data_IF_205609318208
#
_entry.id   IF_205609318208
#
_cell.length_a   1.000
_cell.length_b   1.000
_cell.length_c   1.000
_cell.angle_alpha   90.00
_cell.angle_beta   90.00
_cell.angle_gamma   90.00
#
_symmetry.space_group_name_H-M   'P 1'
#
loop_
_entity.id
_entity.type
_entity.pdbx_description
1 polymer ?
#
# COMPACT_ATOMS: atom_id res chain seq x y z
N UNK A 1 -7.28 -4.93 -18.12
CA UNK A 1 -8.15 -4.59 -16.75
C UNK A 1 -6.36 -5.12 -15.92
N UNK A 2 -5.53 -4.01 -14.80
CA UNK A 2 -4.70 -4.47 -14.67
C UNK A 2 -4.94 -5.22 -13.72
N UNK A 3 -5.59 -5.97 -12.90
CA UNK A 3 -5.72 -6.72 -11.68
C UNK A 3 -6.44 -6.06 -10.26
N UNK A 4 -6.39 -4.80 -10.50
CA UNK A 4 -6.41 -4.65 -9.28
C UNK A 4 -7.82 -3.98 -8.63
N UNK A 5 -8.45 -3.99 -7.50
CA UNK A 5 -9.77 -3.93 -7.41
C UNK A 5 -10.03 -2.03 -6.87
N UNK A 6 -11.54 -2.78 -7.70
CA UNK A 6 -12.45 -1.74 -8.07
C UNK A 6 -13.36 -0.94 -6.50
N UNK A 7 -13.50 -0.02 -6.87
CA UNK A 7 -14.14 0.63 -5.63
C UNK A 7 -16.03 -0.27 -6.04
N UNK A 8 -16.63 -1.00 -4.75
CA UNK A 8 -17.84 -1.28 -4.80
C UNK A 8 -19.22 -0.67 -4.72
N UNK A 9 -20.23 -1.23 -5.33
CA UNK A 9 -21.26 -0.64 -5.09
C UNK A 9 -21.81 -0.15 -3.44
N UNK A 10 -22.37 0.97 -3.19
CA UNK A 10 -22.49 1.27 -1.84
C UNK A 10 -23.69 0.21 -0.99
N UNK A 11 -24.38 -0.51 -1.97
CA UNK A 11 -25.07 -1.78 -1.36
C UNK A 11 -24.13 -2.46 -0.77
N UNK A 12 -22.94 -3.07 -1.39
CA UNK A 12 -22.16 -4.29 -1.28
C UNK A 12 -20.95 -4.05 0.13
N UNK A 13 -20.78 -2.46 0.02
CA UNK A 13 -20.00 -1.89 1.01
C UNK A 13 -20.78 -2.08 2.40
N UNK A 14 -22.36 -1.34 2.45
CA UNK A 14 -22.95 -1.53 3.53
C UNK A 14 -23.31 -3.57 3.91
N UNK A 15 -23.53 -4.43 3.08
CA UNK A 15 -23.44 -5.85 3.54
C UNK A 15 -21.88 -5.95 3.90
N UNK A 16 -20.71 -5.77 3.29
CA UNK A 16 -19.58 -6.03 3.50
C UNK A 16 -19.33 -5.67 5.27
N UNK A 17 -19.67 -4.49 5.71
CA UNK A 17 -19.71 -3.67 7.28
C UNK A 17 -20.50 -4.35 8.13
N UNK A 18 -21.74 -4.72 7.26
CA UNK A 18 -22.83 -5.34 8.48
C UNK A 18 -22.41 -6.70 9.10
N UNK A 19 -21.11 -7.74 8.25
CA UNK A 19 -20.70 -8.78 8.18
C UNK A 19 -19.18 -8.44 8.75
N UNK A 20 -18.69 -7.58 8.67
CA UNK A 20 -17.43 -7.18 9.77
C UNK A 20 -17.62 -6.82 10.96
N UNK A 21 -18.95 -6.33 11.34
CA UNK A 21 -19.06 -5.65 12.83
C UNK A 21 -19.28 -6.68 13.39
N UNK A 22 -20.47 -7.88 12.78
CA UNK A 22 -20.45 -9.11 13.74
C UNK A 22 -19.41 -10.27 13.41
N UNK A 23 -17.91 -10.10 12.99
CA UNK A 23 -17.15 -10.88 12.98
C UNK A 23 -16.16 -10.52 13.93
N UNK A 24 -16.02 -8.79 13.78
CA UNK A 24 -14.86 -8.26 15.02
C UNK A 24 -15.04 -8.37 16.26
N UNK A 25 -16.15 -8.47 16.40
CA UNK A 25 -16.76 -9.13 18.06
C UNK A 25 -16.09 -9.78 18.74
N UNK A 26 -15.67 -10.67 17.51
CA UNK A 26 -15.60 -12.66 18.03
C UNK A 26 -13.44 -12.46 17.77
N UNK A 27 -12.85 -11.42 17.34
CA UNK A 27 -11.77 -11.72 16.97
C UNK A 27 -10.93 -10.96 17.91
N UNK A 28 -9.63 -11.68 18.15
CA UNK A 28 -8.57 -11.29 19.10
C UNK A 28 -7.61 -10.24 18.06
N UNK A 29 -7.14 -10.46 17.06
CA UNK A 29 -6.13 -9.56 15.87
C UNK A 29 -6.88 -9.58 15.09
N UNK A 30 -6.58 -8.62 14.17
CA UNK A 30 -7.36 -7.88 12.92
C UNK A 30 -6.45 -7.10 11.81
N UNK A 31 -6.11 -8.02 11.35
CA UNK A 31 -4.76 -6.77 10.38
C UNK A 31 -5.67 -6.15 9.16
N UNK A 32 -5.81 -4.97 8.72
CA UNK A 32 -6.21 -4.11 7.64
C UNK A 32 -5.30 -4.23 6.40
N UNK A 33 -5.18 -4.46 5.32
CA UNK A 33 -4.31 -4.16 4.42
C UNK A 33 -4.79 -3.62 2.94
N UNK A 34 -6.44 -3.04 3.06
CA UNK A 34 -6.78 -2.23 1.78
C UNK A 34 -6.37 -1.12 1.00
N UNK A 35 -5.72 -0.83 0.20
CA UNK A 35 -5.60 0.36 -0.18
C UNK A 35 -5.72 -0.04 -1.54
N UNK A 36 -6.45 1.19 -2.53
CA UNK A 36 -6.34 1.69 -3.57
C UNK A 36 -5.33 2.80 -4.45
N UNK A 37 -4.51 2.15 -5.06
CA UNK A 37 -3.62 3.30 -5.86
C UNK A 37 -4.32 4.67 -5.97
N UNK A 38 -3.61 5.59 -5.56
CA UNK A 38 -4.29 7.01 -5.89
C UNK A 38 -5.08 7.65 -4.84
N UNK A 39 -5.62 6.96 -4.56
CA UNK A 39 -6.94 7.04 -3.41
C UNK A 39 -6.57 7.05 -1.72
N UNK A 40 -7.49 7.71 -0.92
CA UNK A 40 -7.33 7.39 0.46
C UNK A 40 -7.70 6.38 0.42
N UNK A 41 -7.02 5.52 1.93
CA UNK A 41 -7.32 3.91 2.30
C UNK A 41 -9.28 4.02 2.57
N UNK A 42 -9.62 3.28 2.39
CA UNK A 42 -11.25 2.76 2.50
C UNK A 42 -11.48 2.77 4.28
N UNK A 43 -12.06 3.46 4.88
CA UNK A 43 -12.42 3.33 6.28
C UNK A 43 -13.56 2.32 6.00
N UNK A 44 -12.82 1.15 6.87
CA UNK A 44 -13.34 -0.78 6.92
C UNK A 44 -13.50 -0.74 8.69
N UNK A 45 -13.04 -0.22 9.54
CA UNK A 45 -13.32 -0.40 10.71
C UNK A 45 -14.22 0.87 11.49
N UNK A 46 -14.89 0.86 12.34
CA UNK A 46 -15.43 1.90 12.85
C UNK A 46 -15.04 2.28 14.48
N UNK A 47 -15.12 3.21 14.72
CA UNK A 47 -14.90 3.34 16.32
C UNK A 47 -15.80 2.25 16.93
N UNK A 48 -16.85 2.24 16.67
CA UNK A 48 -18.06 1.53 17.39
C UNK A 48 -17.84 -0.15 16.85
N UNK A 49 -16.97 -0.46 15.98
CA UNK A 49 -16.62 -2.15 15.83
C UNK A 49 -15.44 -2.24 16.73
N UNK A 50 -14.33 -1.07 16.54
CA UNK A 50 -13.19 -1.15 17.97
C UNK A 50 -13.87 -1.91 19.04
N UNK A 51 -14.52 -0.81 19.68
CA UNK A 51 -15.42 -0.69 21.12
C UNK A 51 -15.64 -2.20 21.17
N UNK A 52 -16.42 -2.91 20.51
CA UNK A 52 -17.18 -4.03 20.19
C UNK A 52 -16.29 -5.57 20.71
N UNK A 53 -14.90 -5.15 20.36
CA UNK A 53 -13.77 -6.14 20.57
C UNK A 53 -13.51 -6.36 21.92
N UNK A 54 -13.22 -7.35 22.23
CA UNK A 54 -12.45 -8.03 23.25
C UNK A 54 -11.61 -6.98 24.12
N UNK A 55 -11.58 -6.65 25.12
CA UNK A 55 -10.14 -6.05 26.01
C UNK A 55 -9.14 -7.18 25.64
N UNK A 56 -8.24 -6.48 25.58
CA UNK A 56 -6.45 -7.27 25.18
C UNK A 56 -6.40 -7.53 23.52
N UNK A 57 -7.47 -7.08 22.52
CA UNK A 57 -7.31 -7.32 21.60
C UNK A 57 -6.39 -6.48 20.81
N UNK A 58 -6.18 -6.59 19.21
CA UNK A 58 -5.07 -5.76 18.98
C UNK A 58 -5.09 -5.66 17.25
N UNK A 59 -5.36 -4.58 16.69
CA UNK A 59 -5.75 -4.37 15.30
C UNK A 59 -4.45 -3.93 14.63
N UNK A 60 -4.54 -4.26 13.44
CA UNK A 60 -2.78 -3.79 13.13
C UNK A 60 -3.10 -3.08 11.48
N UNK A 61 -2.81 -1.57 11.22
CA UNK A 61 -3.17 -0.73 10.20
C UNK A 61 -2.25 -0.53 8.81
N UNK A 62 -2.20 -1.04 8.35
CA UNK A 62 -0.89 -1.20 7.23
C UNK A 62 -1.16 -0.19 6.18
N UNK A 63 -2.91 0.50 6.25
CA UNK A 63 -2.99 1.62 5.08
C UNK A 63 -2.90 2.71 5.92
N UNK A 64 -2.44 3.11 7.19
CA UNK A 64 -1.96 4.30 7.93
C UNK A 64 -1.34 5.57 7.19
N UNK A 65 -0.14 5.17 6.26
CA UNK A 65 0.01 5.82 5.14
C UNK A 65 -0.88 6.61 4.51
N UNK A 66 -2.09 5.97 3.81
CA UNK A 66 -2.60 6.21 3.02
C UNK A 66 -4.37 7.44 4.15
N UNK A 67 -4.26 7.53 5.65
CA UNK A 67 -5.13 7.35 6.23
C UNK A 67 -5.96 6.28 7.19
N UNK A 68 -5.26 5.14 6.75
CA UNK A 68 -5.92 4.43 7.58
C UNK A 68 -7.19 3.35 6.70
N UNK A 69 -7.42 2.49 7.72
CA UNK A 69 -8.63 1.36 7.35
C UNK A 69 -9.74 1.63 8.51
N UNK A 70 -8.69 2.10 9.55
CA UNK A 70 -9.53 1.82 11.23
C UNK A 70 -10.11 3.85 11.66
N UNK A 71 -10.63 3.65 11.75
CA UNK A 71 -11.23 4.87 12.68
C UNK A 71 -10.24 5.09 14.21
N UNK A 72 -9.35 6.45 14.45
CA UNK A 72 -9.05 6.44 15.20
C UNK A 72 -7.65 5.92 14.97
N UNK A 73 -7.13 5.27 14.19
CA UNK A 73 -5.52 5.20 14.03
C UNK A 73 -4.85 6.03 14.11
N UNK A 74 -3.53 6.19 14.47
CA UNK A 74 -2.83 7.39 14.39
C UNK A 74 -1.51 6.85 13.68
N UNK A 75 -0.79 7.75 13.00
CA UNK A 75 0.66 6.92 12.25
C UNK A 75 1.95 7.48 13.05
N UNK A 76 2.39 6.27 13.23
CA UNK A 76 3.79 6.15 13.81
C UNK A 76 3.62 5.71 15.12
N UNK A 77 2.39 5.20 15.96
CA UNK A 77 1.97 4.98 16.90
C UNK A 77 1.03 4.03 17.34
N UNK A 78 1.38 3.60 18.73
CA UNK A 78 0.01 2.19 19.05
C UNK A 78 -0.74 3.05 20.12
N UNK A 79 -2.03 3.06 19.75
CA UNK A 79 -2.93 3.74 20.59
C UNK A 79 -3.70 2.54 21.15
N UNK A 80 -4.66 2.96 22.54
CA UNK A 80 -5.28 1.72 22.83
C UNK A 80 -6.86 2.42 22.84
N UNK A 81 -8.06 2.02 22.53
CA UNK A 81 -9.39 1.96 22.82
C UNK A 81 -10.00 0.94 23.22
N UNK A 82 -10.61 1.47 24.52
CA UNK A 82 -11.14 0.29 25.03
C UNK A 82 -10.78 -1.12 25.38
N UNK A 83 -8.85 -0.78 25.71
CA UNK A 83 -8.51 -1.97 25.93
C UNK A 83 -7.92 -2.65 24.10
N UNK A 84 -8.48 -2.46 23.70
CA UNK A 84 -7.96 -2.67 22.03
C UNK A 84 -6.76 -1.59 21.51
N UNK A 85 -5.55 -2.73 21.23
CA UNK A 85 -4.62 -1.97 20.70
C UNK A 85 -4.82 -1.64 19.16
N UNK A 86 -4.18 -0.25 18.94
CA UNK A 86 -4.38 0.01 17.05
C UNK A 86 -3.32 0.60 16.86
N UNK A 87 -2.00 -0.99 16.08
CA UNK A 87 -1.00 -0.06 16.13
C UNK A 87 -0.81 -0.10 14.16
N UNK A 88 -0.84 1.30 13.88
CA UNK A 88 -0.71 2.36 12.82
C UNK A 88 0.78 2.64 12.48
N UNK A 89 2.02 1.86 12.73
CA UNK A 89 3.46 2.42 12.37
C UNK A 89 3.34 2.61 10.85
N UNK A 90 3.94 3.58 10.28
CA UNK A 90 3.79 3.84 8.53
C UNK A 90 5.62 3.00 8.23
N UNK A 91 6.04 2.79 6.93
CA UNK A 91 7.04 1.86 7.03
C UNK A 91 7.40 1.04 7.79
N UNK A 92 6.90 -0.02 7.57
CA UNK A 92 6.54 -1.54 8.31
C UNK A 92 7.52 -2.35 7.88
N UNK A 93 7.95 -2.25 7.01
CA UNK A 93 9.14 -2.65 5.90
C UNK A 93 10.40 -2.56 6.38
N UNK A 94 10.57 -0.96 7.07
CA UNK A 94 11.85 -0.48 7.55
C UNK A 94 11.89 -0.75 9.05
N UNK A 95 11.13 -1.89 9.96
CA UNK A 95 10.93 -2.73 11.10
C UNK A 95 11.88 -3.89 11.06
N UNK A 96 11.66 -4.22 9.38
CA UNK A 96 12.58 -5.21 8.91
C UNK A 96 13.60 -5.63 8.33
N UNK A 97 14.49 -4.25 8.48
CA UNK A 97 15.39 -3.82 7.64
C UNK A 97 16.50 -4.49 6.88
N UNK A 98 17.36 -5.76 7.67
CA UNK A 98 17.65 -6.32 7.00
C UNK A 98 17.73 -7.35 6.06
N UNK A 99 16.11 -7.72 6.38
CA UNK A 99 15.11 -8.91 5.34
C UNK A 99 14.65 -7.86 4.21
N UNK A 100 14.42 -6.19 4.15
CA UNK A 100 13.77 -5.91 3.47
C UNK A 100 14.64 -5.35 2.00
N UNK A 101 16.30 -4.70 2.96
CA UNK A 101 16.99 -3.92 2.00
C UNK A 101 17.34 -5.41 1.14
N UNK A 102 17.59 -6.38 1.62
CA UNK A 102 18.21 -7.95 1.00
C UNK A 102 17.41 -8.27 -0.29
N UNK A 103 15.98 -8.04 -0.14
CA UNK A 103 14.92 -8.01 -1.33
C UNK A 103 15.12 -7.40 -2.27
N UNK A 104 14.75 -5.93 -1.26
CA UNK A 104 14.69 -4.57 -2.52
C UNK A 104 16.27 -4.51 -3.40
N UNK A 105 17.50 -4.89 -2.69
CA UNK A 105 18.44 -5.20 -3.75
C UNK A 105 18.67 -6.21 -4.83
N UNK A 106 17.99 -7.26 -4.45
CA UNK A 106 17.72 -7.71 -5.73
C UNK A 106 17.02 -7.75 -6.73
N UNK A 107 15.61 -6.89 -6.09
CA UNK A 107 14.90 -6.40 -7.44
C UNK A 107 15.74 -5.59 -8.17
N UNK A 108 16.22 -4.41 -7.48
CA UNK A 108 17.39 -3.44 -8.29
C UNK A 108 18.19 -4.22 -9.08
N UNK A 109 18.90 -5.13 -8.58
CA UNK A 109 20.11 -5.98 -9.54
C UNK A 109 19.43 -6.48 -10.61
N UNK A 110 18.10 -7.24 -10.39
CA UNK A 110 17.53 -7.70 -11.67
C UNK A 110 16.84 -6.93 -12.80
N UNK A 111 16.60 -5.62 -12.12
CA UNK A 111 16.28 -4.62 -12.82
C UNK A 111 17.42 -3.99 -13.95
N UNK A 112 18.61 -3.87 -12.76
CA UNK A 112 19.81 -3.41 -13.59
C UNK A 112 20.62 -4.32 -14.74
N UNK A 113 20.22 -5.15 -14.67
CA UNK A 113 20.86 -6.18 -15.13
C UNK A 113 20.22 -6.73 -16.72
N UNK A 114 18.72 -5.61 -16.93
CA UNK A 114 18.30 -5.53 -17.91
C UNK A 114 18.70 -4.60 -18.60
N UNK A 115 19.03 -3.27 -17.67
CA UNK A 115 20.22 -2.46 -19.16
C UNK A 115 21.32 -2.73 -18.93
N UNK A 116 22.16 -3.99 -18.81
CA UNK A 116 23.72 -3.82 -19.57
C UNK A 116 23.46 -4.67 -20.31
N UNK A 117 24.34 -4.17 -20.92
CA UNK A 117 24.70 -5.41 -22.30
C UNK A 117 25.83 -6.35 -21.70
N UNK A 118 25.56 -7.69 -21.47
CA UNK A 118 26.22 -8.60 -20.96
C UNK A 118 28.23 -8.78 -22.11
N UNK A 119 28.13 -8.75 -22.50
CA UNK A 119 29.60 -8.66 -23.51
C UNK A 119 30.12 -7.23 -23.14
N UNK A 120 29.50 -6.13 -23.37
CA UNK A 120 30.65 -5.31 -23.80
C UNK A 120 30.63 -4.18 -22.08
N UNK A 121 29.62 -4.96 -21.21
CA UNK A 121 29.70 -4.55 -19.85
C UNK A 121 29.14 -3.08 -19.84
N UNK A 122 28.85 -2.62 -20.71
CA UNK A 122 28.14 -0.88 -20.75
C UNK A 122 26.43 -0.50 -20.09
N UNK A 123 26.24 -0.08 -19.91
CA UNK A 123 25.02 0.60 -20.07
C UNK A 123 24.59 1.19 -21.49
N UNK A 124 23.47 -0.09 -21.78
CA UNK A 124 22.76 -0.41 -23.07
C UNK A 124 21.44 -0.48 -22.77
N UNK A 125 20.29 0.52 -22.46
CA UNK A 125 19.47 0.61 -22.16
C UNK A 125 18.06 0.51 -23.72
N UNK A 126 17.68 -1.00 -23.62
CA UNK A 126 17.20 -0.82 -24.30
C UNK A 126 15.49 -0.25 -24.37
N UNK A 127 15.37 0.88 -25.06
CA UNK A 127 14.37 1.81 -24.79
C UNK A 127 12.62 1.15 -25.43
N UNK A 128 12.99 0.30 -26.06
CA UNK A 128 11.80 -0.63 -26.72
C UNK A 128 11.03 -1.44 -25.90
N UNK A 129 12.02 -2.05 -24.99
CA UNK A 129 11.65 -2.82 -23.75
C UNK A 129 10.39 -2.39 -22.88
N UNK A 130 9.01 -2.98 -22.78
CA UNK A 130 7.98 -2.93 -21.79
C UNK A 130 8.41 -2.47 -20.41
N UNK A 131 9.52 -3.29 -19.65
CA UNK A 131 9.74 -2.72 -18.31
C UNK A 131 10.30 -1.56 -18.53
N UNK A 132 11.21 -0.60 -19.15
CA UNK A 132 11.84 0.33 -18.97
C UNK A 132 10.96 1.05 -19.79
N UNK A 133 10.34 0.70 -20.85
CA UNK A 133 9.22 1.66 -20.97
C UNK A 133 7.92 2.00 -19.60
N UNK A 134 7.70 1.67 -19.25
CA UNK A 134 6.96 1.68 -18.14
C UNK A 134 7.52 2.14 -16.41
N UNK A 135 8.37 2.21 -16.68
CA UNK A 135 9.55 2.69 -15.14
C UNK A 135 9.80 4.10 -15.69
N UNK A 136 10.77 4.33 -16.88
CA UNK A 136 11.11 5.66 -16.89
C UNK A 136 10.39 6.61 -17.10
N UNK A 137 10.40 7.80 -16.06
CA UNK A 137 9.54 8.92 -16.25
C UNK A 137 10.48 10.17 -16.65
N UNK A 138 11.76 9.87 -16.80
CA UNK A 138 12.42 11.08 -17.48
C UNK A 138 13.70 10.72 -17.80
N UNK A 139 13.96 11.42 -19.47
CA UNK A 139 15.26 11.14 -20.37
C UNK A 139 15.91 12.02 -20.92
N UNK A 140 16.85 12.76 -20.73
CA UNK A 140 17.41 13.69 -21.83
C UNK A 140 16.95 14.61 -20.86
N UNK A 141 16.38 15.36 -19.80
CA UNK A 141 16.56 16.68 -19.28
C UNK A 141 14.72 16.62 -19.71
N UNK A 142 13.95 15.52 -20.33
CA UNK A 142 12.05 15.83 -21.14
C UNK A 142 11.64 14.44 -20.16
N UNK A 143 10.04 15.02 -19.63
CA UNK A 143 9.41 14.21 -19.32
C UNK A 143 9.11 13.15 -20.16
N UNK A 144 9.29 11.80 -20.13
CA UNK A 144 8.88 10.36 -21.48
C UNK A 144 7.81 9.67 -21.39
N UNK A 145 7.47 9.84 -19.70
CA UNK A 145 6.54 9.03 -19.44
C UNK A 145 4.72 9.37 -19.51
N UNK A 146 3.85 8.89 -20.38
CA UNK A 146 3.04 8.87 -21.06
C UNK A 146 1.24 9.75 -19.78
N UNK A 147 1.74 9.10 -18.42
CA UNK A 147 0.55 9.90 -17.51
C UNK A 147 1.81 10.95 -16.76
N UNK A 148 2.70 11.14 -17.19
CA UNK A 148 3.34 11.98 -16.31
C UNK A 148 3.81 13.59 -17.39
N UNK A 149 2.84 13.63 -18.46
CA UNK A 149 3.03 14.44 -19.06
C UNK A 149 2.77 15.96 -18.92
N UNK A 150 3.39 16.85 -18.86
CA UNK A 150 2.21 17.96 -18.85
C UNK A 150 1.29 18.21 -19.32
N UNK A 151 0.08 18.83 -18.59
CA UNK A 151 -1.06 18.80 -19.08
C UNK A 151 -0.91 20.19 -19.97
N UNK A 152 -1.22 20.26 -21.48
CA UNK A 152 -1.56 21.53 -22.16
C UNK A 152 -2.18 22.42 -21.12
N UNK A 153 -1.02 23.56 -21.60
CA UNK A 153 -1.93 25.02 -21.12
C UNK A 153 -3.81 25.14 -21.14
N UNK A 154 -4.09 25.02 -20.35
CA UNK A 154 -5.40 25.59 -20.90
C UNK A 154 -5.75 27.50 -21.35
#
# INVERSE_FOLDING_TARGET
AGGYAKEMSKEYQAKQAALVAEHIKKQDIVITTALIPGRPAPRLISAAMVQSMRPGSVIVDLAVERGGNVEGVQPDAVTDVNGVKIVGYRNVPGRLAASASSLYARNLLNFVELLIDKKTKTLAVNWDDEIVKATALTRDGAVVHPNFQPKPAA
#
